data_IF_787471090165
#
_entry.id   IF_787471090165
#
_cell.length_a   1.000
_cell.length_b   1.000
_cell.length_c   1.000
_cell.angle_alpha   90.00
_cell.angle_beta   90.00
_cell.angle_gamma   90.00
#
_symmetry.space_group_name_H-M   'P 1'
#
loop_
_entity.id
_entity.type
_entity.pdbx_description
1 polymer ?
#
# COMPACT_ATOMS: atom_id res chain seq x y z
N UNK A 1 -5.19 -6.29 -17.83
CA UNK A 1 -6.47 -5.29 -17.81
C UNK A 1 -6.92 -5.19 -16.76
N UNK A 2 -6.47 -4.43 -15.33
CA UNK A 2 -7.01 -4.45 -14.00
C UNK A 2 -6.94 -3.03 -13.79
N UNK A 3 -5.58 -2.54 -13.79
CA UNK A 3 -5.86 -0.43 -13.89
C UNK A 3 -6.57 0.49 -14.87
N UNK A 4 -6.69 -0.53 -16.32
CA UNK A 4 -7.60 0.29 -17.29
C UNK A 4 -9.12 0.02 -16.66
N UNK A 5 -9.86 -0.76 -16.40
CA UNK A 5 -10.85 -1.06 -15.81
C UNK A 5 -10.80 -0.48 -14.67
N UNK A 6 -10.55 -0.07 -13.83
CA UNK A 6 -10.49 0.53 -12.10
C UNK A 6 -10.59 2.10 -12.76
N UNK A 7 -9.65 2.13 -13.93
CA UNK A 7 -9.57 3.76 -14.02
C UNK A 7 -10.63 4.40 -15.50
N UNK A 8 -11.37 3.32 -15.94
CA UNK A 8 -12.08 3.45 -16.92
C UNK A 8 -11.82 3.64 -18.03
N UNK A 9 -10.20 3.55 -18.76
CA UNK A 9 -9.36 3.78 -19.26
C UNK A 9 -9.07 2.53 -20.61
N UNK A 10 -8.62 2.67 -21.94
CA UNK A 10 -8.16 2.23 -22.37
C UNK A 10 -6.62 1.47 -22.54
N UNK A 11 -6.67 0.60 -22.38
CA UNK A 11 -5.18 -0.20 -21.47
C UNK A 11 -4.43 0.38 -22.37
N UNK A 12 -3.97 0.66 -23.35
CA UNK A 12 -2.91 1.13 -24.66
C UNK A 12 -2.72 2.53 -24.09
N UNK A 13 -3.46 3.25 -23.36
CA UNK A 13 -2.78 4.56 -22.47
C UNK A 13 -2.73 5.01 -21.39
N UNK A 14 -2.57 3.52 -20.59
CA UNK A 14 -1.82 3.81 -19.17
C UNK A 14 -0.25 3.78 -19.34
N UNK A 15 0.01 4.89 -18.78
CA UNK A 15 1.35 4.94 -18.61
C UNK A 15 1.64 4.39 -17.38
N UNK A 16 2.89 3.41 -16.88
CA UNK A 16 3.87 3.50 -16.24
C UNK A 16 4.92 3.67 -15.75
N UNK A 17 5.62 4.31 -14.47
CA UNK A 17 6.62 4.58 -14.72
C UNK A 17 7.62 4.36 -13.46
N UNK A 18 8.35 3.70 -13.51
CA UNK A 18 8.76 2.91 -12.09
C UNK A 18 9.78 3.86 -11.81
N UNK A 19 9.89 3.92 -10.44
CA UNK A 19 10.56 5.01 -9.65
C UNK A 19 11.82 3.98 -9.15
N UNK A 20 13.13 4.97 -8.30
CA UNK A 20 14.08 4.04 -8.33
C UNK A 20 14.00 3.20 -6.63
N UNK A 21 12.53 3.22 -6.15
CA UNK A 21 12.25 2.84 -4.78
C UNK A 21 11.09 1.90 -5.20
N UNK A 22 11.07 0.84 -6.21
CA UNK A 22 10.31 -0.32 -6.67
C UNK A 22 8.82 0.15 -6.79
N UNK A 23 8.35 1.56 -6.52
CA UNK A 23 7.32 1.91 -6.87
C UNK A 23 6.69 2.55 -8.09
N UNK A 24 5.29 2.23 -8.37
CA UNK A 24 5.03 2.17 -9.70
C UNK A 24 4.18 3.93 -9.78
N UNK A 25 4.04 4.63 -10.70
CA UNK A 25 3.92 5.77 -10.35
C UNK A 25 2.89 5.73 -11.91
N UNK A 26 1.43 5.59 -11.82
CA UNK A 26 0.35 5.40 -13.24
C UNK A 26 0.59 6.76 -13.43
N UNK A 27 -0.20 7.42 -14.50
CA UNK A 27 -0.34 8.59 -15.23
C UNK A 27 -1.76 8.61 -15.55
N UNK A 28 -2.69 8.66 -15.64
CA UNK A 28 -3.73 9.25 -16.93
C UNK A 28 -3.97 9.90 -17.62
N UNK A 29 -3.74 9.88 -18.67
CA UNK A 29 -3.43 11.05 -19.60
C UNK A 29 -4.57 11.88 -19.87
N UNK A 30 -5.52 12.06 -19.63
CA UNK A 30 -7.34 12.54 -19.57
C UNK A 30 -7.60 13.43 -18.34
N UNK A 31 -7.36 12.93 -17.14
CA UNK A 31 -7.44 13.45 -16.30
C UNK A 31 -6.28 14.80 -15.48
N UNK A 32 -5.20 14.20 -15.82
CA UNK A 32 -3.70 14.81 -14.91
C UNK A 32 -3.93 14.29 -13.41
N UNK A 33 -4.71 13.08 -13.17
CA UNK A 33 -4.47 12.06 -12.15
C UNK A 33 -3.09 11.28 -12.13
N UNK A 34 -3.07 11.20 -10.93
CA UNK A 34 -1.34 10.49 -10.68
C UNK A 34 -1.62 9.50 -10.22
N UNK A 35 -1.66 8.16 -9.94
CA UNK A 35 -2.26 6.76 -8.75
C UNK A 35 -0.30 6.70 -8.52
N UNK A 36 -0.25 6.61 -7.54
CA UNK A 36 0.86 6.07 -6.82
C UNK A 36 0.70 4.44 -6.71
N UNK A 37 1.30 3.75 -6.79
CA UNK A 37 1.63 1.96 -6.48
C UNK A 37 2.91 1.75 -5.77
N UNK A 38 2.08 1.16 -4.73
CA UNK A 38 3.23 0.19 -4.19
C UNK A 38 3.12 -0.57 -3.76
N UNK A 39 4.37 -1.66 -3.91
CA UNK A 39 4.17 -2.79 -4.12
C UNK A 39 5.20 -3.55 -3.49
N UNK A 40 4.61 -4.69 -2.67
CA UNK A 40 5.58 -5.63 -1.33
C UNK A 40 5.31 -6.80 -1.87
N UNK A 41 6.37 -8.01 -1.50
CA UNK A 41 5.61 -9.14 -1.72
C UNK A 41 6.62 -9.58 -0.53
N UNK A 42 6.30 -10.76 -0.45
CA UNK A 42 6.91 -11.72 0.86
C UNK A 42 6.52 -13.01 0.66
N UNK A 43 7.48 -13.79 0.28
CA UNK A 43 7.11 -15.47 0.25
C UNK A 43 6.33 -15.33 -1.04
N UNK A 44 4.83 -16.21 -1.33
CA UNK A 44 4.34 -16.19 -2.19
C UNK A 44 2.81 -14.98 -2.69
N UNK A 45 3.22 -13.88 -1.42
CA UNK A 45 1.93 -13.14 -1.70
C UNK A 45 2.42 -11.72 -2.43
N UNK A 46 1.74 -11.60 -3.25
CA UNK A 46 2.19 -10.03 -3.66
C UNK A 46 1.20 -9.28 -3.22
N UNK A 47 1.32 -8.20 -2.42
CA UNK A 47 0.63 -7.10 -1.84
C UNK A 47 1.00 -5.93 -2.82
N UNK A 48 -0.36 -5.37 -3.53
CA UNK A 48 -0.30 -3.92 -4.44
C UNK A 48 -1.45 -3.23 -3.92
N UNK A 49 -1.00 -1.82 -3.51
CA UNK A 49 -2.04 -0.86 -3.46
C UNK A 49 -1.54 0.65 -3.81
N UNK A 50 -2.91 0.95 -4.60
CA UNK A 50 -2.91 2.18 -5.02
C UNK A 50 -3.74 2.86 -4.52
N UNK A 51 -3.00 4.68 -4.68
CA UNK A 51 -3.99 5.56 -4.04
C UNK A 51 -3.71 6.92 -5.48
N UNK A 52 -4.80 7.82 -5.29
CA UNK A 52 -4.49 8.82 -5.76
C UNK A 52 -3.33 10.54 -5.10
N UNK A 53 -3.07 9.43 -3.99
CA UNK A 53 -2.71 10.27 -2.90
C UNK A 53 -0.94 9.67 -2.52
N UNK A 54 0.08 9.83 -1.67
CA UNK A 54 1.05 8.91 -0.98
C UNK A 54 0.34 7.74 -0.30
N UNK A 55 0.65 6.26 -1.26
CA UNK A 55 0.67 5.23 -0.09
C UNK A 55 2.12 4.31 -0.20
N UNK A 56 1.92 3.29 0.99
CA UNK A 56 2.82 2.94 1.49
C UNK A 56 2.37 1.58 1.94
N UNK A 57 3.15 0.44 1.70
CA UNK A 57 2.89 -1.03 2.17
C UNK A 57 3.69 -1.53 3.37
N UNK A 58 3.46 -1.94 4.52
CA UNK A 58 4.63 -2.38 5.64
C UNK A 58 4.05 -3.93 5.59
N UNK A 59 4.88 -5.48 5.08
CA UNK A 59 4.80 -6.76 5.75
C UNK A 59 5.81 -6.57 6.49
N UNK A 60 5.16 -7.80 7.15
CA UNK A 60 5.95 -8.60 8.51
C UNK A 60 6.05 -9.72 9.13
N UNK A 61 6.66 -10.84 8.65
CA UNK A 61 6.24 -12.05 8.47
C UNK A 61 7.00 -12.63 9.67
N UNK A 62 6.95 -13.61 10.93
CA UNK A 62 7.35 -14.47 11.93
C UNK A 62 7.79 -15.98 11.19
N UNK A 63 9.36 -16.07 11.01
CA UNK A 63 9.38 -17.12 10.82
C UNK A 63 9.74 -18.51 11.30
N UNK A 64 8.81 -18.29 13.00
CA UNK A 64 8.94 -19.26 13.68
C UNK A 64 7.49 -19.31 14.73
N UNK A 65 6.24 -19.20 14.55
CA UNK A 65 5.24 -18.82 15.65
C UNK A 65 5.27 -20.29 16.93
N UNK A 66 5.92 -20.41 17.90
CA UNK A 66 5.71 -21.33 19.44
C UNK A 66 4.80 -20.70 19.75
N UNK A 67 3.67 -21.56 19.88
CA UNK A 67 2.30 -21.47 20.22
C UNK A 67 1.74 -20.60 21.47
N UNK A 68 2.57 -20.47 22.41
CA UNK A 68 2.14 -19.48 23.56
C UNK A 68 2.31 -18.19 23.88
N UNK A 69 3.74 -17.77 22.94
CA UNK A 69 3.24 -16.16 23.24
C UNK A 69 2.98 -15.90 21.53
N UNK A 70 1.88 -16.46 20.85
CA UNK A 70 1.86 -16.02 19.34
C UNK A 70 0.88 -14.20 19.29
N UNK A 71 0.05 -14.22 20.73
CA UNK A 71 -0.80 -12.96 21.02
C UNK A 71 -0.08 -11.70 20.75
N UNK A 72 1.26 -11.61 21.67
CA UNK A 72 1.72 -10.37 22.20
C UNK A 72 2.81 -10.17 21.38
N UNK A 73 3.48 -10.94 20.20
CA UNK A 73 4.44 -11.15 19.61
C UNK A 73 3.80 -10.89 18.19
N UNK A 74 2.47 -11.29 18.39
CA UNK A 74 1.07 -10.92 17.07
C UNK A 74 0.69 -9.20 16.71
N UNK A 75 0.55 -8.44 18.03
CA UNK A 75 0.61 -7.29 18.13
C UNK A 75 1.67 -6.35 17.89
N UNK A 76 2.96 -6.89 18.33
CA UNK A 76 4.27 -5.92 17.84
C UNK A 76 4.72 -6.16 16.53
N UNK A 77 4.36 -7.31 16.11
CA UNK A 77 4.61 -7.52 14.72
C UNK A 77 3.58 -6.53 13.67
N UNK A 78 2.30 -6.35 14.14
CA UNK A 78 1.36 -5.71 13.37
C UNK A 78 1.61 -4.11 13.68
N UNK A 79 2.40 -3.52 14.85
CA UNK A 79 3.12 -2.66 14.84
C UNK A 79 4.14 -2.08 14.11
N UNK A 80 5.02 -2.94 14.00
CA UNK A 80 6.19 -2.47 13.21
C UNK A 80 5.59 -2.89 11.76
N UNK A 81 4.63 -3.83 10.85
CA UNK A 81 3.79 -3.40 9.69
C UNK A 81 3.38 -2.16 9.03
N UNK A 82 2.43 -1.50 10.47
CA UNK A 82 2.10 -0.05 10.51
C UNK A 82 3.44 0.99 10.41
N UNK A 83 4.10 0.73 10.82
CA UNK A 83 5.55 2.10 11.21
C UNK A 83 6.49 1.44 9.92
N UNK A 84 6.05 0.38 9.28
CA UNK A 84 7.05 0.01 7.99
C UNK A 84 6.10 1.06 6.60
N UNK A 85 5.07 0.56 6.57
CA UNK A 85 4.27 1.45 5.82
C UNK A 85 4.07 2.71 6.03
N UNK A 86 3.72 3.24 6.77
CA UNK A 86 3.60 4.85 7.28
C UNK A 86 5.55 5.64 6.91
N UNK A 87 6.60 4.81 7.09
CA UNK A 87 7.52 5.14 6.81
C UNK A 87 7.87 5.18 5.03
N UNK A 88 7.46 4.07 4.30
CA UNK A 88 6.94 3.93 2.99
C UNK A 88 6.38 5.19 2.53
N UNK A 89 5.03 5.38 2.91
CA UNK A 89 4.10 6.42 2.54
C UNK A 89 4.78 7.45 2.84
N UNK A 90 5.71 8.00 4.11
CA UNK A 90 6.65 9.30 4.18
C UNK A 90 7.34 9.91 2.84
N UNK A 91 8.09 8.46 2.52
CA UNK A 91 9.11 8.16 1.85
C UNK A 91 9.03 8.82 0.07
N UNK A 92 7.87 8.49 -0.05
CA UNK A 92 7.24 8.70 -1.39
C UNK A 92 7.69 10.16 -2.09
N UNK A 93 8.30 10.18 -2.88
CA UNK A 93 8.96 11.34 -3.32
C UNK A 93 7.85 12.37 -3.70
N UNK A 94 7.80 13.65 -2.86
CA UNK A 94 7.22 15.03 -3.69
C UNK A 94 7.10 15.33 -4.46
N UNK A 95 5.51 15.48 -4.64
CA UNK A 95 5.09 15.84 -5.41
C UNK A 95 5.42 17.39 -5.33
N UNK A 96 6.06 18.47 -6.48
CA UNK A 96 6.32 19.92 -6.83
C UNK A 96 5.00 20.40 -6.87
N UNK A 97 4.50 21.07 -5.81
CA UNK A 97 2.81 21.70 -5.32
C UNK A 97 1.70 21.14 -5.12
N UNK A 98 1.68 20.94 -3.94
CA UNK A 98 0.50 21.02 -3.00
C UNK A 98 0.79 21.56 -1.56
N UNK A 99 -0.36 22.33 -1.21
CA UNK A 99 -0.11 23.16 -0.10
C UNK A 99 -0.19 22.53 1.87
N UNK A 100 0.78 23.32 2.33
CA UNK A 100 0.92 23.83 3.67
C UNK A 100 -0.48 23.45 4.70
N UNK A 101 -0.73 21.81 3.97
CA UNK A 101 -1.59 21.31 5.46
C UNK A 101 -0.50 20.39 5.75
N UNK A 102 -1.28 20.05 7.09
CA UNK A 102 -0.65 18.84 8.00
C UNK A 102 -1.02 17.95 7.42
N UNK A 103 -0.03 16.77 6.95
CA UNK A 103 -0.71 15.76 6.50
C UNK A 103 -0.68 15.02 7.67
N UNK A 104 -2.31 14.51 7.46
CA UNK A 104 -3.37 13.54 8.05
C UNK A 104 -2.56 12.06 7.55
N UNK A 105 -2.21 11.33 8.04
CA UNK A 105 -1.83 9.72 7.55
C UNK A 105 -2.88 9.04 8.47
N UNK A 106 -3.70 7.87 7.42
CA UNK A 106 -4.31 6.82 7.52
C UNK A 106 -3.67 5.80 7.73
N UNK A 107 -3.88 4.63 8.19
CA UNK A 107 -3.24 3.37 8.22
C UNK A 107 -4.26 2.34 8.69
N UNK A 108 -4.63 1.53 7.75
CA UNK A 108 -5.38 -0.15 7.95
C UNK A 108 -4.88 -1.30 7.47
N UNK A 109 -4.86 -2.11 8.80
CA UNK A 109 -4.15 -3.37 9.03
C UNK A 109 -5.26 -4.13 8.17
N UNK A 110 -4.01 -5.08 6.70
CA UNK A 110 -4.31 -5.61 6.24
C UNK A 110 -4.61 -7.48 7.11
N UNK A 111 -5.82 -7.68 6.57
CA UNK A 111 -6.40 -9.53 7.39
C UNK A 111 -5.05 -10.50 6.39
N UNK A 112 -3.88 -10.55 6.67
CA UNK A 112 -2.98 -11.19 6.18
C UNK A 112 -3.54 -12.78 6.80
N UNK A 113 -2.66 -13.93 5.88
CA UNK A 113 -3.26 -14.99 6.42
C UNK A 113 -2.04 -15.48 7.49
N UNK A 114 -1.98 -16.48 8.69
CA UNK A 114 -0.91 -17.14 9.19
C UNK A 114 -0.47 -16.41 10.05
N UNK A 115 0.92 -16.27 9.62
CA UNK A 115 2.31 -15.49 10.63
C UNK A 115 2.84 -14.12 9.90
N UNK A 116 1.78 -13.84 8.78
CA UNK A 116 1.94 -12.19 7.79
C UNK A 116 1.31 -11.66 8.67
N UNK A 117 2.13 -10.32 9.21
CA UNK A 117 1.11 -9.00 9.54
C UNK A 117 1.62 -8.08 7.98
N UNK A 118 0.52 -7.50 7.88
CA UNK A 118 0.00 -6.26 7.12
C UNK A 118 -0.05 -4.69 7.17
N UNK A 119 0.38 -3.43 6.84
CA UNK A 119 -0.60 -2.49 7.09
C UNK A 119 -0.12 -1.99 5.63
N UNK A 120 -1.06 -0.87 5.48
CA UNK A 120 -1.35 0.18 4.21
C UNK A 120 -2.15 1.49 4.86
N UNK A 121 -0.68 2.21 4.46
CA UNK A 121 -0.82 3.78 4.74
C UNK A 121 -1.00 4.90 3.95
N UNK A 122 -1.88 5.64 3.83
CA UNK A 122 -2.37 6.92 2.53
C UNK A 122 -2.13 8.23 3.48
N UNK A 123 -2.04 9.38 2.92
CA UNK A 123 -2.45 10.47 3.41
C UNK A 123 -3.40 11.22 2.93
N UNK A 124 -4.27 10.56 2.70
CA UNK A 124 -6.15 10.78 2.23
C UNK A 124 -6.44 9.58 2.80
N UNK A 125 -8.21 10.26 3.61
CA UNK A 125 -9.27 9.12 4.05
C UNK A 125 -9.50 8.02 3.59
N UNK A 126 -9.02 6.85 4.04
CA UNK A 126 -9.65 5.67 3.43
C UNK A 126 -11.38 5.97 3.33
N UNK A 127 -11.69 5.94 1.99
CA UNK A 127 -13.22 5.38 1.68
C UNK A 127 -13.71 4.51 1.41
N UNK A 128 -13.35 3.55 0.67
CA UNK A 128 -13.71 2.49 0.34
C UNK A 128 -12.32 1.59 0.60
N UNK A 129 -12.39 0.22 0.47
CA UNK A 129 -11.38 -0.97 0.82
C UNK A 129 -11.99 -2.46 -0.40
N UNK A 130 -11.25 -2.64 -1.47
CA UNK A 130 -11.27 -3.51 -2.09
C UNK A 130 -10.33 -4.76 -2.17
N UNK A 131 -10.52 -5.86 -1.61
CA UNK A 131 -9.44 -6.75 -1.26
C UNK A 131 -10.10 -8.20 -2.08
N UNK A 132 -8.98 -8.36 -2.56
CA UNK A 132 -9.46 -9.55 -3.76
C UNK A 132 -8.07 -10.38 -3.07
N UNK A 133 -8.45 -12.22 -2.83
CA UNK A 133 -7.89 -13.15 -2.59
C UNK A 133 -8.16 -13.12 -0.84
N UNK A 134 -8.82 -12.64 -0.48
CA UNK A 134 -9.10 -12.52 1.10
C UNK A 134 -10.89 -12.90 1.34
N UNK A 135 -10.84 -13.97 1.51
CA UNK A 135 -12.13 -14.66 1.87
C UNK A 135 -12.93 -13.77 3.43
N UNK A 136 -14.04 -12.80 3.64
CA UNK A 136 -14.59 -12.52 4.76
C UNK A 136 -15.68 -13.52 5.28
#
# INVERSE_FOLDING_TARGET
>A
MILSKMLNCDPGTVRLNTMADDRVLVTVPREDRTIMIDVVNVGIWVVIAASAGRVGIGLVSSRNPSSSQAAGISDAMQMQARQLSHHRASDGVVRKGSRTSKTCWYSLDLPMPGALRGAVTVDEPIRRVTAFGWTN
#
